data_IF_134438753486
#
_entry.id   IF_134438753486
#
_cell.length_a   1.000
_cell.length_b   1.000
_cell.length_c   1.000
_cell.angle_alpha   90.00
_cell.angle_beta   90.00
_cell.angle_gamma   90.00
#
_symmetry.space_group_name_H-M   'P 1'
#
loop_
_entity.id
_entity.type
_entity.pdbx_description
1 polymer ?
#
# COMPACT_ATOMS: atom_id res chain seq x y z
N UNK A 1 24.39 -6.44 -42.96
CA UNK A 1 23.34 -4.98 -42.41
C UNK A 1 23.43 -5.24 -40.74
N UNK A 2 24.58 -4.56 -39.94
CA UNK A 2 24.42 -4.11 -38.56
C UNK A 2 22.67 -3.91 -38.24
N UNK A 3 22.43 -4.77 -37.44
CA UNK A 3 20.91 -3.99 -36.82
C UNK A 3 21.09 -2.65 -35.98
N UNK A 4 20.50 -1.41 -36.85
CA UNK A 4 20.77 -0.57 -35.71
C UNK A 4 19.85 -0.50 -34.67
N UNK A 5 20.92 -0.76 -33.11
CA UNK A 5 20.57 -0.54 -32.06
C UNK A 5 19.45 0.40 -31.63
N UNK A 6 17.97 0.12 -31.32
CA UNK A 6 17.20 0.79 -31.23
C UNK A 6 17.09 1.80 -29.81
N UNK A 7 16.55 2.87 -29.81
CA UNK A 7 16.97 4.01 -28.83
C UNK A 7 16.47 3.29 -27.57
N UNK A 8 17.08 3.56 -26.15
CA UNK A 8 16.84 3.25 -24.89
C UNK A 8 15.28 3.32 -25.18
N UNK A 9 15.01 4.98 -24.90
CA UNK A 9 13.64 5.18 -25.00
C UNK A 9 12.62 4.51 -25.70
N UNK A 10 12.60 4.09 -26.86
CA UNK A 10 12.05 3.43 -28.00
C UNK A 10 11.51 2.26 -27.01
N UNK A 11 12.74 1.45 -27.08
CA UNK A 11 12.59 0.04 -26.44
C UNK A 11 11.94 -0.12 -24.89
N UNK A 12 12.10 1.20 -23.72
CA UNK A 12 11.23 1.43 -22.77
C UNK A 12 9.47 1.17 -23.15
N UNK A 13 9.19 2.49 -23.98
CA UNK A 13 7.81 2.78 -24.23
C UNK A 13 7.24 1.18 -25.11
N UNK A 14 8.20 0.76 -25.89
CA UNK A 14 7.37 -0.75 -26.47
C UNK A 14 7.15 -1.65 -25.15
N UNK A 15 8.22 -1.64 -24.62
CA UNK A 15 7.75 -2.59 -23.16
C UNK A 15 7.01 -2.09 -22.15
N UNK A 16 6.56 -0.75 -21.89
CA UNK A 16 5.56 -0.24 -21.10
C UNK A 16 4.13 -0.36 -22.13
N UNK A 17 4.01 -0.64 -23.37
CA UNK A 17 2.66 -1.51 -24.17
C UNK A 17 2.57 -2.45 -23.89
N UNK A 18 4.17 -3.54 -24.45
CA UNK A 18 4.09 -4.98 -24.30
C UNK A 18 3.34 -5.53 -23.05
N UNK A 19 3.62 -4.94 -21.44
CA UNK A 19 3.13 -5.49 -20.31
C UNK A 19 1.88 -5.08 -20.63
N UNK A 20 1.34 -4.24 -20.96
CA UNK A 20 -0.08 -4.23 -20.73
C UNK A 20 -1.59 -5.04 -21.71
N UNK A 21 -0.80 -6.20 -22.31
CA UNK A 21 -1.09 -6.84 -23.40
C UNK A 21 -0.69 -8.56 -22.38
N UNK A 22 -0.14 -8.49 -21.60
CA UNK A 22 0.38 -9.54 -21.11
C UNK A 22 -0.56 -9.58 -19.88
N UNK A 23 -0.83 -8.26 -19.10
CA UNK A 23 -1.53 -8.36 -17.93
C UNK A 23 -2.84 -7.98 -18.01
N UNK A 24 -3.15 -7.54 -19.21
CA UNK A 24 -4.70 -6.99 -19.09
C UNK A 24 -5.53 -8.14 -20.45
N UNK A 25 -6.31 -8.85 -19.98
CA UNK A 25 -7.05 -9.48 -21.09
C UNK A 25 -7.86 -8.66 -21.87
N UNK A 26 -8.35 -7.37 -21.37
CA UNK A 26 -9.34 -6.70 -22.08
C UNK A 26 -8.61 -5.67 -23.08
N UNK A 27 -7.32 -5.61 -23.43
CA UNK A 27 -6.42 -4.97 -24.51
C UNK A 27 -6.27 -5.92 -25.33
N UNK A 28 -7.15 -5.06 -26.97
CA UNK A 28 -7.07 -5.63 -28.09
C UNK A 28 -5.90 -5.49 -28.89
N UNK A 29 -6.15 -3.67 -29.04
CA UNK A 29 -4.86 -3.00 -30.09
C UNK A 29 -3.89 -2.53 -29.51
N UNK A 30 -3.04 -2.04 -30.31
CA UNK A 30 -2.08 -1.53 -29.78
C UNK A 30 -2.56 -0.14 -29.81
N UNK A 31 -3.23 0.57 -31.02
CA UNK A 31 -3.66 2.02 -30.68
C UNK A 31 -4.82 2.45 -29.77
N UNK A 32 -5.46 1.21 -29.58
CA UNK A 32 -6.25 1.60 -28.55
C UNK A 32 -5.68 1.63 -27.01
N UNK A 33 -4.71 0.74 -26.92
CA UNK A 33 -3.90 0.83 -25.70
C UNK A 33 -2.97 2.03 -25.31
N UNK A 34 -2.59 3.15 -27.01
CA UNK A 34 -1.74 4.03 -26.93
C UNK A 34 -2.22 4.81 -26.24
N UNK A 35 -4.27 5.24 -27.43
CA UNK A 35 -4.89 6.24 -27.19
C UNK A 35 -5.76 6.47 -26.15
N UNK A 36 -6.28 4.84 -24.98
CA UNK A 36 -6.87 5.21 -23.85
C UNK A 36 -6.79 4.45 -22.83
N UNK A 37 -5.51 4.05 -22.39
CA UNK A 37 -4.98 3.67 -21.14
C UNK A 37 -3.97 4.57 -20.04
N UNK A 38 -4.85 5.02 -19.35
CA UNK A 38 -4.58 6.32 -18.60
C UNK A 38 -3.06 5.93 -17.81
N UNK A 39 -2.99 4.77 -17.30
CA UNK A 39 -1.81 4.13 -16.53
C UNK A 39 -0.76 4.69 -17.55
N UNK A 40 -0.49 3.96 -18.98
CA UNK A 40 0.66 3.80 -19.48
C UNK A 40 0.76 5.83 -19.92
N UNK A 41 -0.30 6.28 -20.16
CA UNK A 41 -0.07 8.17 -20.32
C UNK A 41 0.40 8.38 -18.95
N UNK A 42 -0.08 8.31 -17.58
CA UNK A 42 1.04 8.70 -16.41
C UNK A 42 1.99 8.29 -16.42
N UNK A 43 2.73 7.04 -17.41
CA UNK A 43 4.33 6.32 -17.02
C UNK A 43 4.81 7.22 -17.79
N UNK A 44 4.28 7.49 -18.75
CA UNK A 44 5.23 8.55 -20.12
C UNK A 44 5.24 9.83 -19.44
N UNK A 45 4.50 10.18 -19.04
CA UNK A 45 4.75 11.50 -18.17
C UNK A 45 5.32 11.87 -17.22
N UNK A 46 5.39 10.85 -16.34
CA UNK A 46 6.78 10.79 -14.90
C UNK A 46 7.75 10.41 -16.17
N UNK A 47 7.77 9.98 -16.94
CA UNK A 47 9.40 9.67 -17.83
C UNK A 47 9.51 10.95 -17.62
N UNK A 48 8.84 11.53 -18.81
CA UNK A 48 9.73 13.41 -18.65
C UNK A 48 9.78 13.97 -17.65
N UNK A 49 8.66 13.99 -16.52
CA UNK A 49 8.61 14.78 -15.60
C UNK A 49 9.87 14.35 -14.83
N UNK A 50 10.54 13.30 -14.70
CA UNK A 50 11.34 12.65 -13.97
C UNK A 50 12.74 13.59 -14.48
N UNK A 51 12.86 12.73 -16.14
CA UNK A 51 14.04 13.40 -16.43
C UNK A 51 14.13 15.07 -16.56
N UNK A 52 13.64 15.62 -16.38
CA UNK A 52 13.34 17.40 -15.67
C UNK A 52 13.51 17.51 -14.21
N UNK A 53 13.43 16.34 -13.30
CA UNK A 53 13.57 16.73 -12.15
C UNK A 53 14.82 16.33 -11.59
N UNK A 54 15.62 15.25 -12.37
CA UNK A 54 17.02 14.91 -12.35
C UNK A 54 17.96 16.14 -12.91
N UNK A 55 17.17 16.64 -13.77
CA UNK A 55 18.20 18.03 -14.48
C UNK A 55 17.89 19.59 -13.40
N UNK A 56 17.15 19.19 -12.62
CA UNK A 56 17.08 20.22 -11.46
C UNK A 56 15.87 21.10 -11.84
N UNK A 57 15.19 20.77 -12.78
CA UNK A 57 13.97 21.52 -13.44
C UNK A 57 12.62 21.28 -12.51
N UNK A 58 12.79 21.51 -11.01
CA UNK A 58 11.65 20.92 -10.28
C UNK A 58 10.61 21.70 -10.78
N UNK A 59 10.37 22.60 -11.13
CA UNK A 59 9.07 23.46 -11.47
C UNK A 59 8.08 22.87 -12.44
N UNK A 60 9.04 23.19 -13.45
CA UNK A 60 8.44 22.23 -15.13
C UNK A 60 7.66 20.83 -14.86
N UNK A 61 8.94 20.19 -13.73
CA UNK A 61 8.75 18.53 -13.67
C UNK A 61 7.49 18.44 -12.97
N UNK A 62 7.00 19.39 -11.84
CA UNK A 62 5.66 19.34 -11.47
C UNK A 62 4.64 20.27 -12.22
N UNK A 63 5.18 20.47 -12.86
CA UNK A 63 3.50 21.09 -13.77
C UNK A 63 2.81 19.74 -14.88
N UNK A 64 4.14 18.85 -15.24
CA UNK A 64 3.72 17.73 -15.79
C UNK A 64 3.15 17.08 -14.74
N UNK A 65 3.68 16.43 -13.81
CA UNK A 65 3.06 15.35 -12.85
C UNK A 65 2.19 16.26 -12.77
N UNK A 66 1.38 17.41 -12.09
CA UNK A 66 -0.12 18.01 -12.20
C UNK A 66 -1.11 17.50 -14.00
N UNK A 67 -0.53 18.23 -14.39
CA UNK A 67 -1.28 17.92 -15.67
C UNK A 67 -1.60 16.61 -15.80
N UNK A 68 -0.82 15.42 -15.90
CA UNK A 68 -0.64 14.08 -15.78
C UNK A 68 -1.77 13.69 -14.92
N UNK A 69 -1.84 13.96 -13.75
CA UNK A 69 -2.95 13.73 -12.49
C UNK A 69 -4.00 14.39 -12.97
N UNK A 70 -4.59 15.78 -13.76
CA UNK A 70 -5.70 16.32 -13.98
C UNK A 70 -6.84 15.01 -15.09
N UNK A 71 -5.52 14.64 -16.15
CA UNK A 71 -6.21 13.91 -17.13
C UNK A 71 -5.80 12.47 -16.52
N UNK A 72 -5.79 11.99 -15.94
CA UNK A 72 -5.52 10.11 -15.51
C UNK A 72 -6.38 10.19 -14.48
N UNK A 73 -6.13 10.85 -13.06
CA UNK A 73 -6.43 10.55 -11.95
C UNK A 73 -5.29 9.66 -11.03
N UNK A 74 -4.02 9.41 -11.80
CA UNK A 74 -2.95 8.83 -11.45
C UNK A 74 -2.03 10.18 -10.71
N UNK A 75 -1.51 10.24 -9.43
CA UNK A 75 -0.27 10.87 -9.10
C UNK A 75 0.98 10.43 -8.87
N UNK A 76 1.51 10.58 -9.61
CA UNK A 76 3.35 10.24 -9.80
C UNK A 76 4.27 11.46 -9.84
N UNK A 77 5.13 11.48 -8.23
CA UNK A 77 5.62 12.68 -7.93
C UNK A 77 7.12 12.81 -8.84
N UNK A 78 7.38 13.43 -9.48
CA UNK A 78 8.63 13.69 -10.18
C UNK A 78 9.94 12.51 -10.05
N UNK A 79 9.88 13.06 -8.54
CA UNK A 79 10.96 12.27 -7.86
C UNK A 79 10.94 10.97 -7.70
N UNK A 80 10.02 10.30 -7.98
CA UNK A 80 10.31 8.84 -7.75
C UNK A 80 10.83 7.95 -8.73
N UNK A 81 11.37 7.13 -8.29
CA UNK A 81 11.88 6.19 -9.32
C UNK A 81 11.25 4.83 -9.64
N UNK A 82 11.14 4.66 -11.08
CA UNK A 82 10.27 3.40 -11.49
C UNK A 82 10.82 2.62 -12.50
N UNK A 83 11.31 1.78 -12.12
CA UNK A 83 11.92 0.45 -13.53
C UNK A 83 11.50 0.31 -14.88
N UNK A 84 11.55 -0.76 -15.43
CA UNK A 84 10.91 -0.98 -16.65
C UNK A 84 9.55 -1.95 -16.35
N UNK A 85 8.97 -1.68 -17.59
CA UNK A 85 7.01 -3.19 -17.20
C UNK A 85 6.64 -2.60 -16.14
N UNK A 86 6.84 -1.57 -15.34
CA UNK A 86 5.80 -0.85 -14.57
C UNK A 86 4.13 -0.83 -15.12
N UNK A 87 3.46 -1.65 -14.66
CA UNK A 87 1.82 -1.60 -14.88
C UNK A 87 1.35 -0.85 -13.97
N UNK A 88 -0.10 -0.20 -14.71
CA UNK A 88 -0.98 0.60 -13.54
C UNK A 88 -2.47 0.16 -14.26
N UNK A 89 -2.93 -0.77 -13.89
CA UNK A 89 -4.28 -0.61 -13.88
C UNK A 89 -5.51 -0.17 -13.38
N UNK A 90 -6.69 0.21 -14.28
CA UNK A 90 -7.60 1.27 -13.87
C UNK A 90 -6.92 2.59 -13.63
N UNK A 91 -6.09 2.84 -12.92
CA UNK A 91 -5.28 3.61 -12.26
C UNK A 91 -6.18 5.12 -11.85
N UNK A 92 -7.12 4.92 -11.44
CA UNK A 92 -7.99 6.50 -10.13
C UNK A 92 -7.63 6.10 -9.37
N UNK A 93 -6.78 7.69 -8.62
CA UNK A 93 -6.41 7.52 -7.11
C UNK A 93 -5.19 6.86 -7.05
N UNK A 94 -4.44 5.97 -8.00
CA UNK A 94 -3.19 6.05 -7.34
C UNK A 94 -2.32 7.17 -7.10
N UNK A 95 -1.44 7.14 -6.20
CA UNK A 95 -0.72 7.57 -5.55
C UNK A 95 0.43 7.89 -5.03
N UNK A 96 1.81 7.74 -6.17
CA UNK A 96 2.91 7.37 -5.74
C UNK A 96 4.05 8.72 -5.11
N UNK A 97 4.64 8.58 -3.69
CA UNK A 97 4.82 9.70 -3.48
C UNK A 97 7.01 9.72 -3.92
N UNK A 98 7.36 10.93 -3.11
CA UNK A 98 8.90 11.75 -3.66
C UNK A 98 9.43 10.59 -3.99
N UNK A 99 9.78 9.94 -2.52
CA UNK A 99 11.16 8.98 -2.58
C UNK A 99 10.63 7.36 -2.85
N UNK A 100 9.92 6.98 -3.83
CA UNK A 100 9.29 5.94 -3.76
C UNK A 100 10.64 5.18 -4.82
N UNK A 101 10.89 4.34 -4.34
CA UNK A 101 11.35 3.51 -5.45
C UNK A 101 10.90 1.95 -5.89
N UNK A 102 10.47 1.82 -7.03
CA UNK A 102 9.67 1.01 -7.93
C UNK A 102 10.82 0.41 -8.82
N UNK A 103 11.08 -1.14 -8.04
CA UNK A 103 11.54 -1.73 -9.52
C UNK A 103 10.78 -2.41 -10.45
N UNK A 104 11.10 -3.60 -11.01
CA UNK A 104 11.06 -4.37 -12.92
C UNK A 104 9.86 -4.97 -12.39
N UNK A 105 8.87 -5.03 -13.39
CA UNK A 105 7.70 -6.00 -13.41
C UNK A 105 6.65 -5.40 -12.31
N UNK A 106 6.47 -4.96 -11.79
CA UNK A 106 5.53 -3.95 -10.55
C UNK A 106 4.28 -3.76 -10.95
N UNK A 107 3.07 -4.29 -10.55
CA UNK A 107 1.77 -3.89 -11.26
C UNK A 107 0.93 -3.18 -9.67
N UNK A 108 0.57 -2.25 -10.39
CA UNK A 108 -0.20 -1.46 -8.95
C UNK A 108 -1.65 -0.89 -9.72
N UNK A 109 -2.71 -1.29 -9.30
CA UNK A 109 -4.28 -1.33 -9.15
C UNK A 109 -4.22 0.00 -8.95
N UNK A 110 -5.95 0.66 -9.07
CA UNK A 110 -6.69 1.73 -8.72
C UNK A 110 -6.57 2.01 -7.47
N UNK A 111 -6.47 3.20 -6.65
CA UNK A 111 -6.85 3.48 -5.26
C UNK A 111 -5.86 3.33 -4.54
N UNK A 112 -4.34 2.84 -4.98
CA UNK A 112 -3.26 2.72 -4.52
C UNK A 112 -2.42 3.43 -3.48
N UNK A 113 -1.59 3.66 -2.75
CA UNK A 113 -1.19 4.49 -2.23
C UNK A 113 0.39 4.06 -1.86
N UNK A 114 1.12 4.73 -2.67
CA UNK A 114 2.95 4.24 -2.10
C UNK A 114 3.27 5.91 -1.17
N UNK A 115 2.78 5.72 0.12
CA UNK A 115 2.87 7.54 0.80
C UNK A 115 4.02 7.22 1.80
N UNK A 116 4.02 8.91 2.47
CA UNK A 116 4.48 8.36 3.78
C UNK A 116 3.94 9.03 4.90
N UNK A 117 4.56 8.10 6.22
CA UNK A 117 3.73 8.58 7.28
C UNK A 117 3.22 9.91 7.80
N UNK A 118 4.53 10.83 7.82
CA UNK A 118 5.00 12.34 7.98
C UNK A 118 6.11 12.81 8.11
N UNK A 119 5.89 13.14 9.51
CA UNK A 119 7.35 14.41 9.26
C UNK A 119 8.77 13.67 9.32
N UNK A 120 9.20 12.42 8.71
CA UNK A 120 10.22 12.18 8.34
C UNK A 120 11.00 13.44 7.02
N UNK A 121 11.87 13.22 7.34
CA UNK A 121 12.87 13.97 5.89
C UNK A 121 13.65 13.31 5.36
N UNK A 122 13.87 13.49 4.10
CA UNK A 122 14.37 12.30 3.79
C UNK A 122 13.53 10.95 3.10
N UNK A 123 14.05 10.26 2.85
CA UNK A 123 13.89 8.99 2.05
C UNK A 123 12.61 8.55 3.11
N UNK A 124 10.92 7.91 3.12
CA UNK A 124 9.89 8.52 3.92
C UNK A 124 8.67 7.37 2.91
N UNK A 125 9.03 6.83 1.78
CA UNK A 125 7.70 6.71 1.09
C UNK A 125 8.36 5.17 0.58
N UNK A 126 7.86 4.16 0.33
CA UNK A 126 8.05 2.85 0.05
C UNK A 126 9.28 2.42 -0.77
N UNK A 127 10.27 0.85 -0.67
CA UNK A 127 11.05 0.63 -1.68
C UNK A 127 9.80 -0.25 -1.94
N UNK A 128 9.47 -0.36 -3.30
CA UNK A 128 8.41 -1.69 -3.87
C UNK A 128 9.78 -2.17 -5.06
N UNK A 129 10.05 -3.94 -4.52
CA UNK A 129 10.89 -4.96 -5.45
C UNK A 129 10.13 -6.12 -6.36
N UNK A 130 10.75 -6.18 -7.29
CA UNK A 130 10.79 -6.97 -8.30
C UNK A 130 9.45 -7.34 -8.45
N UNK A 131 8.43 -7.15 -9.52
CA UNK A 131 7.62 -8.68 -9.46
C UNK A 131 6.53 -8.28 -8.52
N UNK A 132 6.66 -7.17 -8.00
CA UNK A 132 5.53 -7.01 -6.72
C UNK A 132 4.46 -6.75 -7.26
N UNK A 133 2.64 -7.11 -7.05
CA UNK A 133 1.55 -6.78 -7.16
C UNK A 133 1.46 -6.01 -6.18
N UNK A 134 0.58 -4.75 -6.46
CA UNK A 134 -0.38 -3.95 -5.31
C UNK A 134 -1.67 -3.95 -5.26
N UNK A 135 -2.56 -4.60 -4.65
CA UNK A 135 -4.02 -4.83 -4.68
C UNK A 135 -4.40 -3.34 -4.98
N UNK A 136 -5.87 -3.65 -5.76
CA UNK A 136 -6.57 -2.45 -5.39
C UNK A 136 -6.97 -1.49 -4.15
N UNK A 137 -6.87 -0.25 -3.80
CA UNK A 137 -7.06 0.18 -2.89
C UNK A 137 -5.65 -0.26 -1.47
N UNK A 138 -5.00 -0.77 -2.11
CA UNK A 138 -3.92 -0.82 -0.64
C UNK A 138 -3.26 0.55 -0.52
N UNK A 139 -2.58 0.70 0.84
CA UNK A 139 -1.62 1.70 1.47
C UNK A 139 -0.65 0.96 1.83
N UNK A 140 0.59 1.30 1.31
CA UNK A 140 2.09 0.78 1.81
C UNK A 140 2.94 2.74 2.07
N UNK A 141 2.94 2.54 3.61
CA UNK A 141 2.80 3.79 4.24
C UNK A 141 4.70 3.54 4.92
N UNK A 142 4.97 4.89 4.66
CA UNK A 142 6.28 4.94 5.69
C UNK A 142 7.77 4.25 4.31
N UNK A 143 8.87 4.65 4.88
CA UNK A 143 10.49 3.97 4.27
C UNK A 143 10.34 2.72 4.60
N UNK A 144 9.30 1.95 4.22
CA UNK A 144 9.20 0.18 3.99
C UNK A 144 9.46 -0.46 3.01
N UNK A 145 10.48 -1.90 2.83
CA UNK A 145 10.41 -2.65 1.56
C UNK A 145 9.64 -3.71 1.61
N UNK A 146 8.90 -3.88 0.47
CA UNK A 146 7.77 -4.65 -0.08
C UNK A 146 8.80 -5.56 -1.46
N UNK A 147 8.89 -6.63 -0.48
CA UNK A 147 10.38 -7.88 -1.21
C UNK A 147 9.48 -8.19 -2.51
N UNK A 148 10.45 -9.08 -3.21
CA UNK A 148 10.40 -9.44 -4.61
C UNK A 148 9.23 -10.60 -4.71
N UNK A 149 8.46 -10.60 -5.80
CA UNK A 149 7.27 -11.64 -6.15
C UNK A 149 6.24 -11.61 -4.89
N UNK A 150 6.55 -10.66 -4.20
CA UNK A 150 5.11 -10.06 -2.99
C UNK A 150 3.78 -9.56 -3.25
N UNK A 151 2.66 -9.77 -2.85
CA UNK A 151 1.76 -9.16 -3.28
C UNK A 151 0.82 -8.93 -1.91
N UNK A 152 0.06 -7.52 -2.25
CA UNK A 152 -0.46 -7.27 -1.38
C UNK A 152 -1.84 -6.82 -1.60
N UNK A 153 -2.46 -7.96 -0.43
CA UNK A 153 -3.80 -7.73 -1.01
C UNK A 153 -4.85 -6.30 -1.16
N UNK A 154 -6.38 -6.20 -1.58
CA UNK A 154 -6.66 -5.25 -1.91
C UNK A 154 -7.48 -4.27 -0.47
N UNK A 155 -7.25 -3.19 -0.59
CA UNK A 155 -7.77 -2.65 1.10
C UNK A 155 -6.75 -2.66 1.82
N UNK A 156 -5.98 -3.16 2.12
CA UNK A 156 -4.60 -3.57 3.09
C UNK A 156 -4.22 -2.53 3.00
N UNK A 157 -3.42 -1.84 4.63
CA UNK A 157 -2.75 -0.93 5.22
C UNK A 157 -1.27 -1.69 5.91
N UNK A 158 -0.36 -1.37 4.83
CA UNK A 158 0.60 -1.99 5.08
C UNK A 158 1.81 -1.13 6.23
N UNK A 159 2.22 -1.23 6.99
CA UNK A 159 3.16 -0.02 7.74
C UNK A 159 4.17 -1.00 8.40
N UNK A 160 4.88 -2.67 7.64
CA UNK A 160 6.01 -3.24 7.90
C UNK A 160 6.89 -3.28 6.73
N UNK A 161 7.98 -4.11 6.74
CA UNK A 161 8.92 -4.37 5.81
C UNK A 161 8.06 -6.04 5.24
N UNK A 162 7.87 -5.94 3.95
CA UNK A 162 7.66 -7.37 3.94
C UNK A 162 8.30 -8.15 3.36
N UNK A 163 8.47 -9.48 3.79
CA UNK A 163 9.70 -10.57 3.21
C UNK A 163 9.43 -10.95 1.55
N UNK A 164 10.50 -11.14 0.58
CA UNK A 164 10.23 -11.86 -0.46
C UNK A 164 8.82 -13.08 -0.40
N UNK A 165 8.49 -13.18 -1.87
CA UNK A 165 7.45 -14.40 -1.92
C UNK A 165 6.49 -14.48 -0.98
N UNK A 166 5.71 -12.87 -0.40
CA UNK A 166 5.07 -13.11 0.51
C UNK A 166 4.02 -12.37 -0.41
N UNK A 167 2.31 -12.61 0.71
CA UNK A 167 0.98 -12.46 0.66
C UNK A 167 0.97 -11.18 1.75
N UNK A 168 0.10 -10.48 1.78
CA UNK A 168 -0.02 -9.50 2.86
C UNK A 168 -1.38 -9.03 2.71
N UNK A 169 -2.12 -9.39 4.46
CA UNK A 169 -3.85 -8.76 3.38
C UNK A 169 -4.41 -8.00 4.83
N UNK A 170 -4.98 -7.33 5.06
CA UNK A 170 -6.04 -6.86 6.36
C UNK A 170 -5.65 -5.75 6.80
N UNK A 171 -5.98 -5.06 7.99
CA UNK A 171 -5.57 -3.84 8.48
C UNK A 171 -5.45 -3.61 10.07
N UNK A 172 -4.46 -3.66 10.57
CA UNK A 172 -2.96 -3.33 9.47
C UNK A 172 -2.73 -4.64 8.84
N UNK A 173 -2.43 -4.60 7.58
CA UNK A 173 -1.51 -5.41 6.88
C UNK A 173 -0.51 -6.75 7.67
N UNK A 174 -0.63 -7.73 7.73
CA UNK A 174 0.06 -8.99 8.25
C UNK A 174 0.06 -10.28 6.82
N UNK A 175 1.51 -10.34 7.39
CA UNK A 175 1.68 -11.70 6.04
C UNK A 175 1.01 -12.88 6.31
N UNK A 176 0.20 -13.70 5.54
CA UNK A 176 -0.35 -15.02 5.48
C UNK A 176 -0.12 -16.30 4.52
N UNK A 177 1.10 -15.71 3.46
CA UNK A 177 1.57 -16.29 2.86
C UNK A 177 2.97 -16.09 2.95
N UNK A 178 3.79 -16.88 2.84
CA UNK A 178 5.69 -16.91 2.45
C UNK A 178 5.95 -17.55 1.74
N UNK A 179 6.58 -18.06 0.44
CA UNK A 179 7.20 -18.81 -0.11
C UNK A 179 6.30 -20.21 -0.36
N UNK A 180 5.91 -19.65 -0.93
CA UNK A 180 3.79 -20.30 -1.40
C UNK A 180 3.38 -21.24 0.14
N UNK A 181 3.86 -20.69 1.21
CA UNK A 181 3.26 -21.68 2.59
C UNK A 181 2.32 -20.64 3.04
N UNK A 182 1.31 -21.33 3.68
CA UNK A 182 0.58 -20.79 4.19
C UNK A 182 0.87 -20.50 5.35
N UNK A 183 1.10 -19.34 6.49
CA UNK A 183 1.63 -19.42 7.69
C UNK A 183 0.58 -19.15 8.35
N UNK A 184 0.32 -20.30 9.40
CA UNK A 184 -0.48 -20.66 10.66
C UNK A 184 -0.41 -19.33 11.76
N UNK A 185 -0.91 -18.62 11.09
CA UNK A 185 -1.54 -17.42 12.37
C UNK A 185 -3.20 -17.74 12.28
N UNK A 186 -3.45 -17.70 13.62
CA UNK A 186 -5.19 -17.25 13.49
C UNK A 186 -5.81 -16.34 12.63
N UNK A 187 -6.16 -16.81 11.53
CA UNK A 187 -6.89 -15.66 10.86
C UNK A 187 -8.07 -14.81 11.25
N UNK A 188 -8.62 -14.81 12.46
CA UNK A 188 -10.04 -14.77 12.85
C UNK A 188 -9.91 -13.30 12.52
N UNK A 189 -10.72 -13.22 11.65
CA UNK A 189 -10.70 -11.33 10.52
C UNK A 189 -12.00 -11.12 11.46
N UNK A 190 -12.67 -11.88 12.65
CA UNK A 190 -13.66 -11.40 13.47
C UNK A 190 -13.02 -10.80 14.61
N UNK A 191 -12.20 -11.22 14.58
CA UNK A 191 -10.74 -10.38 15.47
C UNK A 191 -9.68 -9.92 15.00
N UNK A 192 -10.51 -8.40 14.95
CA UNK A 192 -9.75 -7.63 14.77
C UNK A 192 -9.18 -6.97 16.12
N UNK A 193 -7.76 -6.18 16.24
CA UNK A 193 -7.81 -6.17 17.88
C UNK A 193 -8.69 -4.87 17.80
N UNK A 194 -9.84 -4.69 18.69
CA UNK A 194 -10.41 -3.68 19.16
C UNK A 194 -9.58 -3.10 20.48
N UNK A 195 -8.79 -2.28 20.40
CA UNK A 195 -8.88 -1.62 21.46
C UNK A 195 -9.62 -0.58 22.36
N UNK A 196 -10.94 -0.64 21.78
CA UNK A 196 -12.49 -0.35 22.23
C UNK A 196 -12.73 -1.57 23.12
N UNK A 197 -12.60 -2.59 22.17
CA UNK A 197 -13.23 -4.05 23.04
C UNK A 197 -11.92 -4.61 23.82
N UNK A 198 -10.69 -4.50 23.74
CA UNK A 198 -10.18 -5.07 25.23
C UNK A 198 -10.39 -4.09 25.81
N UNK A 199 -10.63 -2.76 26.15
CA UNK A 199 -10.91 -1.77 26.98
C UNK A 199 -12.02 -1.70 27.51
N UNK A 200 -13.14 -2.50 27.03
CA UNK A 200 -14.16 -2.76 27.11
C UNK A 200 -14.04 -4.43 28.36
N UNK A 201 -13.55 -5.54 27.60
CA UNK A 201 -12.94 -6.56 28.43
C UNK A 201 -12.42 -6.54 29.85
N UNK A 202 -11.39 -5.21 29.97
CA UNK A 202 -10.67 -5.32 31.31
C UNK A 202 -11.56 -4.05 31.70
N UNK A 203 -12.50 -3.19 31.39
CA UNK A 203 -13.46 -2.69 32.05
C UNK A 203 -14.50 -3.52 32.76
N UNK A 204 -15.05 -5.09 32.04
CA UNK A 204 -16.21 -5.81 32.42
C UNK A 204 -15.51 -6.58 33.90
N UNK A 205 -14.02 -7.13 33.69
CA UNK A 205 -13.81 -7.52 34.58
C UNK A 205 -13.60 -6.68 35.81
N UNK A 206 -12.50 -5.57 35.67
CA UNK A 206 -13.12 -4.89 36.92
C UNK A 206 -13.77 -4.38 37.67
N UNK A 207 -15.52 -4.11 36.86
CA UNK A 207 -16.65 -4.18 37.05
C UNK A 207 -17.05 -5.06 37.76
N UNK A 208 -16.77 -6.00 37.68
CA UNK A 208 -17.09 -8.05 38.33
C UNK A 208 -16.06 -7.53 39.63
N UNK A 209 -15.12 -7.28 39.61
CA UNK A 209 -14.17 -7.03 40.80
C UNK A 209 -15.01 -6.35 41.78
N UNK A 210 -15.54 -5.19 41.27
CA UNK A 210 -15.84 -4.26 42.33
C UNK A 210 -17.09 -4.45 42.90
N UNK A 211 -18.01 -5.11 41.78
CA UNK A 211 -19.28 -5.85 42.32
C UNK A 211 -18.91 -6.88 43.32
N UNK A 212 -18.13 -7.60 43.53
CA UNK A 212 -18.13 -8.56 44.62
C UNK A 212 -17.46 -8.15 45.67
N UNK A 213 -16.52 -7.24 45.90
CA UNK A 213 -16.09 -5.84 46.83
C UNK A 213 -17.10 -5.26 47.62
N UNK A 214 -18.05 -5.08 46.80
CA UNK A 214 -19.14 -4.22 47.05
C UNK A 214 -20.34 -5.29 48.44
N UNK A 215 -20.31 -6.64 47.20
CA UNK A 215 -21.34 -7.77 48.08
C UNK A 215 -20.30 -8.09 49.12
N UNK A 216 -19.10 -8.43 49.81
CA UNK A 216 -18.67 -8.29 50.54
C UNK A 216 -18.61 -7.47 52.05
N UNK A 217 -18.70 -6.07 51.79
CA UNK A 217 -18.43 -4.73 52.36
C UNK A 217 -20.26 -4.94 52.82
N UNK A 218 -21.00 -5.50 52.06
CA UNK A 218 -22.74 -5.28 52.35
C UNK A 218 -22.71 -6.48 53.74
N UNK A 219 -22.22 -7.39 52.91
CA UNK A 219 -22.08 -8.25 54.28
C UNK A 219 -21.34 -8.59 55.20
N UNK A 220 -20.19 -7.61 54.98
CA UNK A 220 -19.80 -7.45 56.79
C UNK A 220 -20.60 -6.05 57.55
N UNK A 221 -21.11 -5.52 57.04
CA UNK A 221 -21.95 -4.45 57.78
C UNK A 221 -23.51 -4.87 57.94
N UNK A 222 -23.85 -6.22 57.39
CA UNK A 222 -25.06 -6.35 57.71
C UNK A 222 -24.81 -7.48 59.25
N UNK A 223 -23.42 -7.92 58.91
CA UNK A 223 -23.25 -8.52 60.39
C UNK A 223 -22.64 -7.74 61.52
N UNK A 224 -22.45 -6.58 61.29
CA UNK A 224 -21.75 -5.54 62.74
C UNK A 224 -23.03 -4.68 63.17
N UNK A 225 -23.97 -4.46 61.93
CA UNK A 225 -25.30 -4.40 61.88
C UNK A 225 -26.38 -5.03 63.43
N UNK A 226 -26.00 -6.60 63.19
CA UNK A 226 -26.92 -7.53 63.81
C UNK A 226 -25.91 -7.45 65.54
N UNK A 227 -24.82 -7.26 65.58
CA UNK A 227 -24.31 -7.21 66.95
C UNK A 227 -25.16 -5.85 67.82
N UNK A 228 -25.37 -5.03 67.00
CA UNK A 228 -26.08 -3.74 67.85
C UNK A 228 -27.16 -3.81 68.24
N UNK A 229 -28.12 -4.87 68.49
CA UNK A 229 -29.08 -5.20 68.81
C UNK A 229 -29.46 -6.19 70.12
N UNK A 230 -28.45 -5.77 71.16
CA UNK A 230 -29.14 -6.48 72.37
C UNK A 230 -28.35 -5.27 73.42
#
# INVERSE_FOLDING_TARGET
MKAKEEPVVFKKLKEDIEVVFEQDPAARTYLEVILTYSGLHAIWAHRLAHALYKRKFYFPARIISQASRFFTGIEIHPGAKIGRRFFIDHGMGVVIGETCEIGDNVTVFQGVTLGGTGKEKGKRHPTIKDNALIATGAKVLGSITIGENSKIGAGSVVLKEVPPNSTVVGVPGKVVVRDGIKIKKDLNHCDLPDPTGDRFKELEIELSKLRQEIIELKDERSKVNGHTTL
#
